data_IF_980061116317
#
_entry.id   IF_980061116317
#
_cell.length_a   1.000
_cell.length_b   1.000
_cell.length_c   1.000
_cell.angle_alpha   90.00
_cell.angle_beta   90.00
_cell.angle_gamma   90.00
#
_symmetry.space_group_name_H-M   'P 1'
#
loop_
_entity.id
_entity.type
_entity.pdbx_description
1 polymer ?
#
# COMPACT_ATOMS: atom_id res chain seq x y z
N UNK A 1 -11.55 28.74 -83.89
CA UNK A 1 -11.46 29.95 -83.66
C UNK A 1 -10.22 30.56 -82.69
N UNK A 2 -9.44 31.35 -83.02
CA UNK A 2 -8.49 32.20 -82.57
C UNK A 2 -7.01 31.57 -82.04
N UNK A 3 -5.98 31.11 -82.96
CA UNK A 3 -4.72 31.60 -82.65
C UNK A 3 -4.26 33.06 -82.20
N UNK A 4 -3.20 33.35 -81.59
CA UNK A 4 -1.80 32.92 -81.25
C UNK A 4 -1.44 33.58 -80.21
N UNK A 5 -0.09 33.13 -79.60
CA UNK A 5 1.28 34.19 -79.83
C UNK A 5 1.80 35.16 -78.37
N UNK A 6 2.94 34.63 -78.61
CA UNK A 6 3.92 35.16 -78.17
C UNK A 6 4.65 36.04 -76.46
N UNK A 7 5.54 35.76 -76.38
CA UNK A 7 6.67 36.04 -75.06
C UNK A 7 6.82 37.72 -75.63
N UNK A 8 7.95 37.97 -74.73
CA UNK A 8 8.79 38.14 -73.74
C UNK A 8 9.04 39.21 -73.33
N UNK A 9 9.26 40.09 -71.71
CA UNK A 9 10.09 41.19 -71.64
C UNK A 9 10.31 41.27 -70.22
N UNK A 10 11.67 41.28 -69.98
CA UNK A 10 12.84 41.88 -68.83
C UNK A 10 12.88 43.15 -68.40
N UNK A 11 12.52 43.42 -67.52
CA UNK A 11 13.17 44.84 -66.66
C UNK A 11 12.53 44.73 -65.18
N UNK A 12 13.24 45.20 -63.88
CA UNK A 12 14.23 46.26 -63.99
C UNK A 12 14.81 46.46 -62.34
N UNK A 13 15.78 46.15 -62.71
CA UNK A 13 16.67 46.71 -60.99
C UNK A 13 15.85 47.54 -60.00
N UNK A 14 16.85 46.77 -58.92
CA UNK A 14 16.16 47.34 -57.89
C UNK A 14 17.36 47.02 -56.79
N UNK A 15 18.36 47.61 -56.86
CA UNK A 15 19.63 47.43 -56.26
C UNK A 15 19.52 48.62 -54.37
N UNK A 16 19.21 47.16 -53.82
CA UNK A 16 19.97 48.24 -52.11
C UNK A 16 20.77 47.27 -51.37
N UNK A 17 22.50 47.88 -51.90
CA UNK A 17 22.69 47.16 -51.22
C UNK A 17 22.88 48.00 -49.78
N UNK A 18 22.70 47.45 -48.23
CA UNK A 18 22.85 47.90 -47.16
C UNK A 18 23.44 47.48 -46.50
N UNK A 19 25.31 47.60 -45.60
CA UNK A 19 26.20 46.97 -45.14
C UNK A 19 25.33 46.95 -44.30
N UNK A 20 25.59 45.55 -43.19
CA UNK A 20 25.64 45.27 -41.93
C UNK A 20 25.82 46.20 -40.74
N UNK A 21 25.79 44.95 -39.59
CA UNK A 21 26.52 44.19 -39.06
C UNK A 21 25.63 43.43 -38.15
N UNK A 22 26.68 42.20 -37.81
CA UNK A 22 26.79 41.25 -36.94
C UNK A 22 25.86 41.04 -35.94
N UNK A 23 25.67 39.62 -35.23
CA UNK A 23 26.00 39.02 -34.33
C UNK A 23 24.51 38.73 -33.23
N UNK A 24 24.29 38.10 -32.82
CA UNK A 24 23.00 38.08 -31.91
C UNK A 24 22.50 36.62 -31.96
N UNK A 25 23.43 35.67 -31.39
CA UNK A 25 23.10 34.39 -31.54
C UNK A 25 21.32 34.45 -30.20
N UNK A 26 20.74 34.00 -31.15
CA UNK A 26 19.43 33.61 -30.72
C UNK A 26 19.40 32.44 -29.52
N UNK A 27 19.15 32.82 -28.40
CA UNK A 27 19.37 31.89 -27.22
C UNK A 27 18.55 30.94 -27.34
N UNK A 28 18.80 29.38 -27.27
CA UNK A 28 18.20 28.22 -26.69
C UNK A 28 17.30 28.61 -25.99
N UNK A 29 15.75 28.69 -26.44
CA UNK A 29 14.42 28.36 -25.44
C UNK A 29 14.64 27.26 -24.23
N UNK A 30 14.79 27.88 -23.34
CA UNK A 30 14.73 26.72 -22.18
C UNK A 30 13.36 26.28 -22.07
N UNK A 31 13.52 24.99 -22.31
CA UNK A 31 11.81 24.46 -21.49
C UNK A 31 11.81 24.70 -20.51
N UNK A 32 10.79 24.68 -19.75
CA UNK A 32 10.05 25.20 -18.67
C UNK A 32 10.55 23.94 -18.15
N UNK A 33 11.36 24.07 -17.00
CA UNK A 33 11.98 22.84 -16.01
C UNK A 33 10.61 22.47 -15.03
N UNK A 34 10.51 20.64 -15.78
CA UNK A 34 9.47 19.88 -15.30
C UNK A 34 9.59 20.12 -13.87
N UNK A 35 8.47 20.52 -12.64
CA UNK A 35 7.96 19.92 -11.37
C UNK A 35 8.89 18.59 -11.27
N UNK A 36 9.57 18.91 -9.50
CA UNK A 36 10.24 17.70 -9.26
C UNK A 36 9.18 16.98 -9.06
N UNK A 37 8.77 15.48 -9.48
CA UNK A 37 7.61 14.86 -9.39
C UNK A 37 7.48 14.45 -7.59
N UNK A 38 6.75 14.75 -7.09
CA UNK A 38 6.60 14.35 -6.13
C UNK A 38 6.71 13.03 -5.82
N UNK A 39 7.33 12.99 -4.05
CA UNK A 39 8.52 11.91 -4.00
C UNK A 39 6.70 10.89 -3.23
N UNK A 40 6.53 9.14 -4.49
CA UNK A 40 5.15 9.07 -4.21
C UNK A 40 5.67 7.84 -3.10
N UNK A 41 4.81 8.48 -1.90
CA UNK A 41 5.04 7.76 -0.86
C UNK A 41 4.80 6.39 -0.73
N UNK A 42 5.60 5.47 -0.10
CA UNK A 42 4.99 3.57 -0.47
C UNK A 42 3.28 4.08 0.50
N UNK A 43 2.34 3.03 -0.73
CA UNK A 43 1.12 2.94 0.54
C UNK A 43 0.93 1.60 0.72
N UNK A 44 0.86 2.02 2.32
CA UNK A 44 0.09 0.64 3.01
C UNK A 44 -1.27 0.45 3.71
N UNK A 45 -1.85 -0.24 2.92
CA UNK A 45 -3.23 -0.66 3.64
C UNK A 45 -3.43 -1.20 4.60
N UNK A 46 -4.05 -1.70 5.96
CA UNK A 46 -4.09 -2.06 7.06
C UNK A 46 -5.24 -2.64 7.21
N UNK A 47 -5.79 -3.85 7.31
CA UNK A 47 -7.41 -4.31 8.17
C UNK A 47 -6.83 -5.06 9.15
N UNK A 48 -7.63 -4.87 10.39
CA UNK A 48 -7.42 -5.47 11.40
C UNK A 48 -8.95 -5.79 11.50
N UNK A 49 -8.75 -7.39 11.54
CA UNK A 49 -9.81 -8.69 11.58
C UNK A 49 -10.61 -8.75 12.84
N UNK A 50 -10.98 -8.58 13.85
CA UNK A 50 -10.61 -8.26 15.47
C UNK A 50 -12.02 -9.49 15.78
N UNK A 51 -11.82 -10.53 16.59
CA UNK A 51 -12.49 -10.76 17.35
C UNK A 51 -13.29 -10.33 18.71
N UNK A 52 -14.69 -10.17 18.85
CA UNK A 52 -15.05 -9.27 19.93
C UNK A 52 -15.99 -10.40 20.32
N UNK A 53 -15.93 -11.27 20.62
CA UNK A 53 -16.98 -12.47 21.43
C UNK A 53 -17.00 -12.74 22.81
N UNK A 54 -17.22 -13.07 23.66
CA UNK A 54 -17.30 -13.15 25.04
C UNK A 54 -15.69 -13.43 25.50
N UNK A 55 -15.20 -14.84 24.93
CA UNK A 55 -14.20 -15.43 25.18
C UNK A 55 -13.00 -14.36 24.98
N UNK A 56 -13.05 -13.39 24.07
CA UNK A 56 -11.99 -12.55 24.28
C UNK A 56 -11.87 -11.51 25.40
N UNK A 57 -13.05 -11.62 26.21
CA UNK A 57 -12.76 -10.58 27.31
C UNK A 57 -11.26 -10.01 28.07
N UNK A 58 -11.01 -10.79 28.56
CA UNK A 58 -9.22 -10.38 29.26
C UNK A 58 -8.66 -10.53 28.43
N UNK A 59 -9.46 -10.34 27.02
CA UNK A 59 -7.86 -10.58 25.96
C UNK A 59 -7.98 -9.17 25.14
N UNK A 60 -9.04 -8.83 25.07
CA UNK A 60 -9.72 -7.76 24.36
C UNK A 60 -8.80 -6.75 23.85
N UNK A 61 -8.74 -6.01 25.37
CA UNK A 61 -7.44 -5.10 25.90
C UNK A 61 -6.19 -4.71 25.48
N UNK A 62 -5.63 -6.30 25.24
CA UNK A 62 -4.26 -6.74 24.86
C UNK A 62 -4.58 -6.62 23.35
N UNK A 63 -5.34 -7.25 22.58
CA UNK A 63 -5.14 -7.14 21.40
C UNK A 63 -5.06 -5.62 20.42
N UNK A 64 -6.38 -5.24 21.38
CA UNK A 64 -6.31 -3.09 21.19
C UNK A 64 -5.12 -2.83 20.93
N UNK A 65 -4.32 -3.19 21.99
CA UNK A 65 -3.11 -2.56 22.29
C UNK A 65 -2.39 -3.11 21.34
N UNK A 66 -1.90 -4.26 21.09
CA UNK A 66 -1.27 -4.99 19.85
C UNK A 66 -1.71 -4.50 18.65
N UNK A 67 -2.42 -3.92 18.29
CA UNK A 67 -3.08 -3.30 17.19
C UNK A 67 -2.24 -1.81 17.12
N UNK A 68 -2.84 -1.43 17.73
CA UNK A 68 -2.51 -0.06 17.97
C UNK A 68 -0.39 0.17 18.29
N UNK A 69 0.33 -0.79 18.74
CA UNK A 69 1.37 -0.61 18.35
C UNK A 69 2.02 -0.71 16.76
N UNK A 70 1.50 -2.19 16.02
CA UNK A 70 1.52 -2.57 15.04
C UNK A 70 1.30 -1.49 13.84
N UNK A 71 0.47 -0.50 14.09
CA UNK A 71 -0.28 1.05 13.41
C UNK A 71 0.75 2.21 13.48
N UNK A 72 1.15 2.06 14.79
CA UNK A 72 2.46 3.31 15.48
C UNK A 72 3.70 2.76 14.25
N UNK A 73 4.00 1.14 14.76
CA UNK A 73 5.30 1.26 14.42
C UNK A 73 5.44 1.48 12.61
N UNK A 74 4.27 0.78 11.67
CA UNK A 74 4.34 1.27 10.65
C UNK A 74 4.50 2.69 9.86
N UNK A 75 3.99 3.59 10.84
CA UNK A 75 3.79 5.05 10.64
C UNK A 75 5.37 5.59 10.66
N UNK A 76 6.21 4.52 11.85
CA UNK A 76 7.67 5.24 12.03
C UNK A 76 8.48 4.91 11.10
N UNK A 77 8.15 3.86 9.96
CA UNK A 77 8.84 3.39 9.12
C UNK A 77 9.33 4.39 8.20
N UNK A 78 10.80 3.90 7.09
CA UNK A 78 11.37 4.85 6.49
C UNK A 78 11.59 4.53 5.24
N UNK A 79 11.39 5.19 3.87
CA UNK A 79 10.65 6.21 4.16
C UNK A 79 9.08 6.41 4.72
N UNK A 80 8.49 7.11 5.38
CA UNK A 80 7.33 7.28 5.72
C UNK A 80 5.92 7.67 4.99
N UNK A 81 5.07 5.79 5.07
CA UNK A 81 4.54 5.21 4.23
C UNK A 81 2.65 6.76 4.42
N UNK A 82 1.91 6.15 3.39
CA UNK A 82 0.67 6.88 3.39
C UNK A 82 -0.09 5.38 3.60
N UNK A 83 -0.64 5.48 5.37
CA UNK A 83 -1.04 4.41 5.82
C UNK A 83 -2.48 4.85 5.90
N UNK A 84 -3.36 3.55 6.03
CA UNK A 84 -4.96 3.68 5.56
C UNK A 84 -5.08 2.52 6.26
N UNK A 85 -6.01 2.53 7.60
CA UNK A 85 -6.43 1.71 8.74
C UNK A 85 -7.73 1.72 8.37
N UNK A 86 -8.44 -0.11 8.57
CA UNK A 86 -9.68 -0.53 8.68
C UNK A 86 -10.09 -1.45 9.37
N UNK A 87 -11.21 -1.69 10.22
CA UNK A 87 -11.35 -2.67 10.96
C UNK A 87 -12.83 -3.33 10.37
N UNK A 88 -12.52 -4.51 11.02
CA UNK A 88 -13.90 -5.59 10.77
C UNK A 88 -14.00 -6.22 11.61
N UNK A 89 -14.82 -5.89 13.12
CA UNK A 89 -15.11 -6.60 14.07
C UNK A 89 -16.02 -7.63 13.78
N UNK A 90 -15.52 -9.03 14.40
CA UNK A 90 -16.24 -10.01 14.71
C UNK A 90 -17.02 -10.62 15.72
N UNK A 91 -18.26 -11.38 15.51
CA UNK A 91 -18.41 -12.54 16.40
C UNK A 91 -19.32 -13.38 16.20
N UNK A 92 -20.55 -14.10 16.68
CA UNK A 92 -21.20 -15.43 15.86
C UNK A 92 -22.55 -14.95 15.43
N UNK A 93 -23.27 -15.89 14.77
CA UNK A 93 -24.61 -15.49 14.02
C UNK A 93 -25.82 -15.90 15.42
N UNK A 94 -26.37 -14.99 15.03
CA UNK A 94 -27.09 -14.81 16.66
C UNK A 94 -26.72 -14.00 17.36
N UNK A 95 -25.75 -13.34 17.17
CA UNK A 95 -25.37 -12.09 18.27
C UNK A 95 -25.66 -10.66 17.21
N UNK A 96 -25.48 -9.68 18.21
CA UNK A 96 -25.68 -8.24 17.96
C UNK A 96 -25.33 -7.48 16.41
N UNK A 97 -24.26 -8.40 16.37
CA UNK A 97 -23.84 -8.27 14.76
C UNK A 97 -22.54 -9.33 14.33
N UNK A 98 -22.47 -10.22 12.86
CA UNK A 98 -21.95 -11.13 12.64
C UNK A 98 -20.12 -10.71 12.54
N UNK A 99 -20.08 -9.82 11.42
CA UNK A 99 -19.47 -8.32 10.99
C UNK A 99 -19.70 -6.91 11.38
N UNK A 100 -18.80 -6.16 11.72
CA UNK A 100 -19.22 -4.74 11.44
C UNK A 100 -17.54 -3.87 10.95
N UNK A 101 -17.85 -2.95 10.10
CA UNK A 101 -16.54 -2.60 9.05
C UNK A 101 -16.51 -1.51 8.84
N UNK A 102 -15.51 -1.19 10.02
CA UNK A 102 -14.82 0.21 9.40
C UNK A 102 -13.96 0.46 8.40
N UNK A 103 -14.67 1.26 7.30
CA UNK A 103 -13.14 1.08 6.26
C UNK A 103 -12.28 1.41 6.59
N UNK A 104 -11.54 1.66 5.02
CA UNK A 104 -10.19 2.04 5.64
C UNK A 104 -10.17 3.71 5.25
N UNK A 105 -9.18 4.42 6.38
CA UNK A 105 -9.28 5.60 6.41
C UNK A 105 -7.87 6.10 6.70
N UNK A 106 -7.58 7.54 6.54
CA UNK A 106 -6.12 7.64 6.69
C UNK A 106 -5.81 8.58 8.01
N UNK A 107 -7.10 8.80 8.82
CA UNK A 107 -7.46 9.56 10.10
C UNK A 107 -7.42 8.18 11.11
N UNK A 108 -6.30 8.16 12.39
CA UNK A 108 -6.05 6.84 12.32
C UNK A 108 -6.34 7.02 13.81
N UNK A 109 -6.84 8.56 13.89
CA UNK A 109 -7.35 8.55 15.75
C UNK A 109 -9.13 8.32 15.89
N UNK A 110 -9.65 8.51 14.39
CA UNK A 110 -10.68 8.32 14.04
C UNK A 110 -11.12 6.55 14.08
N UNK A 111 -10.04 5.90 13.69
CA UNK A 111 -9.97 4.15 13.42
C UNK A 111 -9.68 3.83 14.92
N UNK A 112 -8.74 4.51 15.81
CA UNK A 112 -8.84 4.19 16.85
C UNK A 112 -9.88 4.33 18.18
N UNK A 113 -10.37 5.49 17.85
CA UNK A 113 -12.09 5.57 18.19
C UNK A 113 -12.45 4.33 18.39
N UNK A 114 -13.02 4.29 16.70
CA UNK A 114 -13.75 2.57 16.65
C UNK A 114 -12.88 1.79 17.20
N UNK A 115 -12.00 1.42 17.12
CA UNK A 115 -11.07 -0.09 17.72
C UNK A 115 -11.73 -0.01 19.34
N UNK A 116 -11.48 1.06 20.31
CA UNK A 116 -11.53 1.03 21.47
C UNK A 116 -12.85 1.09 21.86
N UNK A 117 -13.59 1.77 21.11
CA UNK A 117 -15.11 1.20 21.33
C UNK A 117 -15.53 0.03 21.29
N UNK A 118 -15.31 -0.91 20.88
CA UNK A 118 -15.44 -2.56 20.65
C UNK A 118 -15.37 -2.59 22.02
N UNK A 119 -16.53 -4.28 22.60
CA UNK A 119 -16.60 -4.81 23.86
C UNK A 119 -16.46 -6.61 23.09
N UNK A 120 -15.99 -7.12 24.08
CA UNK A 120 -15.98 -8.63 24.02
C UNK A 120 -17.48 -8.82 24.63
N UNK A 121 -18.30 -9.61 23.69
CA UNK A 121 -19.55 -9.82 24.21
C UNK A 121 -20.12 -10.88 22.93
N UNK A 122 -21.53 -11.34 23.27
CA UNK A 122 -21.58 -12.53 22.56
C UNK A 122 -21.11 -13.78 22.36
N UNK A 123 -21.39 -14.55 21.00
CA UNK A 123 -20.93 -15.48 20.93
C UNK A 123 -21.72 -16.73 21.76
N UNK A 124 -21.25 -17.84 22.06
CA UNK A 124 -21.37 -18.77 22.87
C UNK A 124 -19.92 -19.83 23.51
N UNK A 125 -19.86 -21.00 23.01
CA UNK A 125 -18.71 -21.23 22.74
C UNK A 125 -18.39 -21.95 21.25
N UNK A 126 -16.71 -22.21 21.03
CA UNK A 126 -16.21 -21.74 19.94
C UNK A 126 -17.06 -23.05 19.08
N UNK A 127 -16.46 -22.71 17.45
CA UNK A 127 -16.00 -21.98 17.05
C UNK A 127 -16.75 -20.59 17.18
N UNK A 128 -16.47 -20.00 15.72
CA UNK A 128 -16.90 -18.42 15.51
C UNK A 128 -16.69 -17.91 14.31
N UNK A 129 -17.53 -16.82 13.58
CA UNK A 129 -17.23 -16.70 12.53
C UNK A 129 -16.21 -16.04 11.65
N UNK A 130 -15.18 -16.68 12.15
CA UNK A 130 -14.27 -16.63 11.25
C UNK A 130 -14.27 -15.99 9.63
N UNK A 131 -14.86 -17.09 8.92
CA UNK A 131 -14.76 -16.84 7.74
C UNK A 131 -15.79 -16.11 7.07
N UNK A 132 -16.38 -15.66 8.02
CA UNK A 132 -17.23 -14.49 7.13
C UNK A 132 -16.64 -13.13 7.61
N UNK A 133 -15.49 -12.91 8.26
CA UNK A 133 -15.18 -11.94 8.90
C UNK A 133 -13.86 -12.07 7.98
N UNK A 134 -12.81 -12.69 7.66
CA UNK A 134 -12.07 -12.99 6.36
C UNK A 134 -13.25 -12.64 5.05
N UNK A 135 -13.83 -12.86 4.96
CA UNK A 135 -14.55 -12.91 3.02
C UNK A 135 -14.91 -11.14 3.53
N UNK A 136 -15.42 -10.61 4.27
CA UNK A 136 -16.00 -9.11 4.55
C UNK A 136 -14.44 -8.36 4.16
N UNK A 137 -13.50 -8.96 4.63
CA UNK A 137 -12.32 -8.00 5.28
C UNK A 137 -11.79 -8.18 3.60
N UNK A 138 -11.90 -9.35 3.05
CA UNK A 138 -11.30 -9.14 1.50
C UNK A 138 -12.32 -8.51 0.53
N UNK A 139 -13.05 -8.55 0.71
CA UNK A 139 -14.48 -8.25 -0.39
C UNK A 139 -14.62 -6.94 -0.17
N UNK A 140 -15.17 -6.52 0.95
CA UNK A 140 -15.97 -5.25 1.46
C UNK A 140 -15.32 -4.11 1.80
N UNK A 141 -14.02 -4.64 2.27
CA UNK A 141 -13.43 -2.76 2.37
C UNK A 141 -12.54 -2.30 0.86
N UNK A 142 -12.68 -1.78 0.74
CA UNK A 142 -12.44 -0.71 -0.17
C UNK A 142 -10.95 -0.28 -0.96
N UNK A 143 -9.96 -1.49 -0.90
CA UNK A 143 -8.63 -1.71 -1.14
C UNK A 143 -8.30 -0.87 -2.40
N UNK A 144 -6.89 -0.20 -2.37
CA UNK A 144 -6.38 0.88 -3.81
C UNK A 144 -6.52 0.07 -4.62
N UNK A 145 -6.55 -0.54 -5.58
CA UNK A 145 -5.84 -1.35 -6.77
C UNK A 145 -4.55 -0.95 -7.12
N UNK A 146 -3.81 -1.85 -8.25
CA UNK A 146 -2.20 -1.94 -7.94
C UNK A 146 -1.53 -2.03 -7.37
N UNK A 147 -0.25 -2.32 -8.05
CA UNK A 147 1.36 -2.98 -7.94
C UNK A 147 2.04 -1.98 -7.34
N UNK A 148 1.67 -0.64 -6.11
CA UNK A 148 2.42 0.34 -5.65
C UNK A 148 2.06 0.38 -4.09
N UNK A 149 0.64 -0.70 -3.82
CA UNK A 149 0.33 -0.35 -2.40
C UNK A 149 0.59 -1.57 -1.65
N UNK A 150 0.83 -1.84 -1.08
CA UNK A 150 0.69 -3.01 0.46
C UNK A 150 -0.07 -3.35 0.70
N UNK A 151 -1.05 -4.63 0.74
CA UNK A 151 -2.02 -4.87 1.70
C UNK A 151 -1.73 -6.06 2.65
N UNK A 152 -2.30 -5.56 3.59
CA UNK A 152 -2.47 -6.34 4.47
C UNK A 152 -3.75 -6.36 5.60
N UNK A 153 -4.13 -8.15 6.00
CA UNK A 153 -4.71 -8.30 7.21
C UNK A 153 -4.16 -8.75 8.36
N UNK A 154 -4.73 -7.93 9.12
CA UNK A 154 -4.29 -8.64 11.12
C UNK A 154 -5.79 -9.98 11.03
N UNK A 155 -5.59 -10.76 11.10
CA UNK A 155 -6.42 -11.81 12.04
C UNK A 155 -6.34 -11.35 13.34
N UNK A 156 -7.15 -11.31 14.19
CA UNK A 156 -6.93 -11.28 15.66
C UNK A 156 -7.92 -12.16 16.06
N UNK A 157 -7.37 -13.32 17.57
CA UNK A 157 -8.87 -13.94 17.61
C UNK A 157 -8.87 -15.10 18.44
N UNK A 158 -8.93 -15.91 19.70
CA UNK A 158 -8.84 -16.70 20.11
C UNK A 158 -9.32 -18.38 19.64
N UNK A 159 -10.39 -18.24 19.09
CA UNK A 159 -11.25 -19.43 18.63
C UNK A 159 -11.45 -19.66 17.10
N UNK A 160 -11.53 -20.65 16.75
CA UNK A 160 -11.55 -21.47 15.01
C UNK A 160 -12.68 -21.12 14.35
N UNK A 161 -12.88 -21.33 13.17
CA UNK A 161 -13.80 -20.68 12.49
C UNK A 161 -14.78 -22.04 12.28
N UNK A 162 -16.40 -21.41 12.15
CA UNK A 162 -17.00 -22.71 11.89
C UNK A 162 -17.16 -22.79 10.71
N UNK A 163 -16.96 -24.48 10.08
CA UNK A 163 -16.85 -24.68 8.82
C UNK A 163 -18.20 -25.11 8.37
N UNK A 164 -19.22 -25.51 9.08
CA UNK A 164 -20.46 -26.38 9.19
C UNK A 164 -21.31 -25.29 8.64
N UNK A 165 -21.46 -23.64 8.94
CA UNK A 165 -21.96 -22.99 7.90
C UNK A 165 -21.82 -22.64 6.70
N UNK A 166 -22.90 -23.37 6.14
CA UNK A 166 -23.15 -23.28 4.93
C UNK A 166 -23.49 -22.59 3.82
N UNK A 167 -23.64 -21.12 4.23
CA UNK A 167 -23.98 -20.39 3.41
C UNK A 167 -22.04 -19.09 3.56
N UNK A 168 -21.11 -20.06 4.81
CA UNK A 168 -20.07 -19.49 4.48
C UNK A 168 -19.14 -19.78 3.51
N UNK A 169 -18.46 -19.50 2.91
CA UNK A 169 -17.20 -19.27 2.24
C UNK A 169 -15.75 -20.12 3.23
N UNK A 170 -15.51 -21.23 3.23
CA UNK A 170 -14.21 -21.90 3.76
C UNK A 170 -13.27 -20.57 3.62
N UNK A 171 -12.90 -20.59 4.81
CA UNK A 171 -10.82 -19.29 4.59
C UNK A 171 -10.15 -20.06 3.92
N UNK A 172 -10.16 -20.86 3.01
CA UNK A 172 -9.04 -21.32 2.15
C UNK A 172 -9.37 -20.81 0.94
N UNK A 173 -10.55 -20.77 0.30
CA UNK A 173 -11.16 -20.16 -0.67
C UNK A 173 -10.70 -18.57 -0.33
N UNK A 174 -11.07 -18.05 0.65
CA UNK A 174 -10.63 -16.32 0.71
C UNK A 174 -9.57 -16.30 1.09
N UNK A 175 -8.57 -16.86 1.19
CA UNK A 175 -7.30 -17.13 1.28
C UNK A 175 -6.42 -17.08 -0.10
N UNK A 176 -6.99 -17.94 -1.18
CA UNK A 176 -6.36 -17.77 -2.66
C UNK A 176 -6.93 -16.92 -3.29
N UNK A 177 -8.55 -15.98 -2.69
CA UNK A 177 -8.81 -14.87 -3.24
C UNK A 177 -8.14 -13.51 -2.45
N UNK A 178 -7.38 -13.44 -1.98
CA UNK A 178 -6.52 -12.48 -1.03
C UNK A 178 -5.22 -12.66 -1.65
N UNK A 179 -4.27 -13.91 -2.04
CA UNK A 179 -3.51 -13.76 -2.43
C UNK A 179 -3.76 -12.93 -4.33
N UNK A 180 -5.19 -13.14 -4.42
CA UNK A 180 -5.13 -12.90 -6.11
C UNK A 180 -5.23 -11.65 -5.85
N UNK A 181 -5.86 -10.75 -5.15
CA UNK A 181 -5.73 -9.40 -4.98
C UNK A 181 -4.49 -8.92 -4.30
N UNK A 182 -3.18 -9.56 -4.01
CA UNK A 182 -2.29 -9.39 -3.56
C UNK A 182 -2.42 -8.81 -2.13
N UNK A 183 -3.00 -9.65 -1.11
CA UNK A 183 -3.50 -9.25 0.23
C UNK A 183 -3.00 -9.95 0.50
N UNK A 184 -1.91 -9.68 1.63
CA UNK A 184 -1.19 -10.65 2.86
C UNK A 184 -2.16 -11.02 3.95
N UNK A 185 -2.78 -12.02 4.54
CA UNK A 185 -2.85 -12.39 5.79
C UNK A 185 -2.28 -12.81 7.09
N UNK A 186 -1.98 -12.00 7.85
CA UNK A 186 -1.35 -12.17 9.30
C UNK A 186 -2.17 -12.65 9.97
N UNK A 187 -1.70 -13.45 11.12
CA UNK A 187 -3.03 -13.75 12.02
C UNK A 187 -1.98 -14.18 13.15
N UNK A 188 -2.58 -13.37 14.28
CA UNK A 188 -2.31 -13.24 15.52
C UNK A 188 -3.39 -13.83 16.91
N UNK A 189 -2.90 -14.83 17.36
CA UNK A 189 -3.92 -15.88 18.49
C UNK A 189 -3.84 -15.31 19.57
N UNK A 190 -5.00 -14.96 20.11
CA UNK A 190 -5.29 -14.47 21.69
C UNK A 190 -5.36 -16.08 22.71
N UNK A 191 -4.87 -16.05 23.50
CA UNK A 191 -4.78 -17.47 24.20
C UNK A 191 -4.33 -18.57 23.65
N UNK A 192 -4.65 -19.73 24.26
CA UNK A 192 -3.64 -21.00 24.06
C UNK A 192 -4.40 -22.14 23.46
N UNK A 193 -5.52 -22.21 22.68
CA UNK A 193 -5.98 -23.30 21.71
C UNK A 193 -5.52 -23.67 20.80
N UNK A 194 -5.28 -24.93 20.98
CA UNK A 194 -4.37 -25.67 20.25
C UNK A 194 -5.16 -25.78 18.80
N UNK A 195 -6.10 -25.87 18.84
CA UNK A 195 -6.96 -26.46 17.79
C UNK A 195 -6.89 -24.93 16.34
N UNK A 196 -7.16 -23.51 17.23
CA UNK A 196 -7.23 -21.99 16.67
C UNK A 196 -5.74 -21.88 16.46
N UNK A 197 -4.91 -22.54 16.87
CA UNK A 197 -3.43 -22.51 16.41
C UNK A 197 -2.68 -23.34 15.12
N UNK A 198 -3.63 -24.30 14.97
CA UNK A 198 -3.37 -25.34 13.75
C UNK A 198 -3.89 -24.19 12.42
N UNK A 199 -5.13 -23.92 12.98
CA UNK A 199 -6.10 -23.02 11.44
C UNK A 199 -5.31 -21.90 10.99
N UNK A 200 -4.96 -21.21 12.27
CA UNK A 200 -4.16 -19.97 12.33
C UNK A 200 -2.54 -19.79 11.38
N UNK A 201 -2.27 -21.15 11.63
CA UNK A 201 -0.79 -20.98 11.09
C UNK A 201 -1.32 -21.08 9.56
N UNK A 202 -2.19 -22.26 9.10
CA UNK A 202 -2.44 -22.52 8.42
C UNK A 202 -3.34 -21.68 7.63
N UNK A 203 -3.81 -20.36 7.80
CA UNK A 203 -4.72 -19.14 7.23
C UNK A 203 -3.79 -18.92 6.71
N UNK A 204 -2.55 -18.02 7.74
CA UNK A 204 -1.51 -16.90 7.42
C UNK A 204 -0.49 -18.00 6.10
N UNK A 205 -0.69 -19.29 6.34
CA UNK A 205 0.44 -20.02 5.18
C UNK A 205 -0.19 -20.03 3.69
N UNK A 206 -1.75 -20.19 3.72
CA UNK A 206 -2.22 -19.85 2.30
C UNK A 206 -2.59 -18.59 2.09
N UNK A 207 -2.01 -17.42 2.54
CA UNK A 207 -2.18 -16.09 2.27
C UNK A 207 -0.42 -15.31 2.41
N UNK A 208 0.14 -16.22 2.66
CA UNK A 208 1.47 -15.70 2.06
C UNK A 208 2.17 -14.84 3.40
N UNK A 209 1.06 -15.03 4.30
CA UNK A 209 1.44 -14.30 5.66
C UNK A 209 2.83 -14.81 6.79
N UNK A 210 2.53 -14.14 8.09
CA UNK A 210 2.88 -14.98 9.00
C UNK A 210 2.00 -15.05 10.12
N UNK A 211 2.54 -16.54 11.56
CA UNK A 211 1.45 -16.74 12.11
C UNK A 211 2.69 -15.87 13.91
N UNK A 212 1.38 -15.28 14.54
CA UNK A 212 2.26 -15.17 16.16
C UNK A 212 1.49 -15.71 17.50
N UNK A 213 1.55 -15.61 18.26
CA UNK A 213 0.66 -15.35 19.03
C UNK A 213 0.92 -14.14 20.05
N UNK A 214 -0.44 -14.01 20.83
CA UNK A 214 -0.46 -12.79 21.66
C UNK A 214 -0.31 -13.31 23.15
N UNK A 215 0.39 -12.67 23.45
CA UNK A 215 0.65 -13.96 25.31
C UNK A 215 -0.39 -12.92 26.29
N UNK A 216 -0.79 -13.68 27.16
CA UNK A 216 -2.51 -13.28 28.01
C UNK A 216 -1.75 -12.35 29.21
N UNK A 217 -0.38 -12.18 29.64
CA UNK A 217 0.02 -11.13 30.61
C UNK A 217 1.65 -10.50 30.55
N UNK A 218 1.48 -9.04 30.89
CA UNK A 218 2.66 -8.76 31.47
C UNK A 218 4.29 -8.66 30.76
N UNK A 219 3.95 -8.36 29.02
CA UNK A 219 4.77 -8.82 28.72
C UNK A 219 5.21 -7.30 27.57
N UNK A 220 6.25 -6.75 27.62
CA UNK A 220 6.67 -5.61 26.93
C UNK A 220 6.16 -5.92 25.36
N UNK A 221 6.12 -4.89 24.39
CA UNK A 221 5.47 -4.96 23.18
C UNK A 221 6.61 -5.94 22.45
N UNK A 222 5.79 -6.88 22.33
CA UNK A 222 6.30 -8.36 21.37
C UNK A 222 6.29 -7.73 20.05
N UNK A 223 7.67 -8.04 20.05
CA UNK A 223 8.45 -7.76 18.47
C UNK A 223 7.59 -8.99 17.48
N UNK A 224 6.72 -8.35 16.95
CA UNK A 224 6.33 -9.30 15.88
C UNK A 224 7.32 -9.27 14.77
N UNK A 225 7.43 -10.14 13.71
CA UNK A 225 8.27 -10.58 12.70
C UNK A 225 7.57 -9.77 11.69
N UNK A 226 6.40 -8.78 11.84
CA UNK A 226 5.89 -7.96 11.28
C UNK A 226 6.11 -6.72 11.08
N UNK A 227 6.72 -6.25 12.52
CA UNK A 227 7.07 -4.45 13.26
C UNK A 227 8.77 -4.06 12.05
N UNK A 228 9.28 -5.02 11.20
CA UNK A 228 10.43 -4.98 10.43
C UNK A 228 9.94 -5.19 9.06
N UNK A 229 9.56 -6.39 8.94
CA UNK A 229 9.09 -6.42 7.38
C UNK A 229 8.33 -5.92 6.69
N UNK A 230 7.29 -5.35 7.22
CA UNK A 230 6.57 -4.36 6.30
C UNK A 230 6.98 -3.18 5.81
N UNK A 231 7.55 -2.90 6.98
CA UNK A 231 8.31 -1.76 6.61
C UNK A 231 9.29 -1.79 5.44
N UNK A 232 9.77 -2.55 5.65
CA UNK A 232 11.11 -3.19 4.24
C UNK A 232 10.22 -3.56 3.29
N UNK A 233 9.42 -3.98 2.95
CA UNK A 233 8.52 -4.65 2.33
C UNK A 233 8.24 -3.25 1.38
N UNK A 234 7.66 -2.43 2.18
CA UNK A 234 7.59 -1.03 1.92
C UNK A 234 8.83 -0.44 1.12
N UNK A 235 9.20 -0.17 2.00
CA UNK A 235 10.92 0.30 1.00
C UNK A 235 11.23 -0.37 -0.27
N UNK A 236 11.63 -1.45 -0.15
CA UNK A 236 11.43 -2.32 -1.38
C UNK A 236 10.63 -2.05 -2.56
N UNK A 237 9.32 -1.85 -2.00
CA UNK A 237 8.27 -1.06 -3.46
C UNK A 237 8.65 0.27 -3.85
N UNK A 238 9.41 0.77 -2.75
CA UNK A 238 9.87 2.50 -3.25
C UNK A 238 10.77 2.04 -4.37
N UNK A 239 11.90 1.49 -3.37
CA UNK A 239 13.48 1.36 -4.63
C UNK A 239 12.93 0.52 -6.09
N UNK A 240 12.37 -0.17 -5.54
CA UNK A 240 11.61 -1.23 -7.35
C UNK A 240 11.49 -0.10 -8.36
N UNK A 241 11.12 0.97 -7.95
CA UNK A 241 10.66 2.27 -8.88
C UNK A 241 11.86 2.97 -9.02
N UNK A 242 12.84 3.63 -8.21
CA UNK A 242 13.89 4.05 -8.86
C UNK A 242 14.51 4.15 -9.49
N UNK A 243 14.40 2.62 -10.39
CA UNK A 243 15.01 2.21 -11.09
C UNK A 243 14.49 2.15 -12.94
N UNK A 244 13.42 2.43 -12.88
CA UNK A 244 12.51 3.48 -14.33
C UNK A 244 12.49 4.13 -14.36
N UNK A 245 12.94 5.31 -13.81
CA UNK A 245 13.11 7.19 -14.33
C UNK A 245 14.38 7.30 -14.45
N UNK A 246 15.24 6.35 -14.29
CA UNK A 246 16.95 6.38 -14.52
C UNK A 246 17.44 6.92 -16.16
N UNK A 247 17.01 6.66 -17.01
CA UNK A 247 17.47 6.94 -18.26
C UNK A 247 17.23 8.07 -18.14
N UNK A 248 16.88 9.22 -18.51
CA UNK A 248 17.01 10.07 -18.65
C UNK A 248 18.18 10.91 -17.68
N UNK A 249 17.44 10.57 -16.36
CA UNK A 249 18.50 11.05 -14.99
C UNK A 249 20.25 10.47 -14.95
N UNK A 250 20.53 9.53 -15.48
CA UNK A 250 21.76 8.53 -15.89
C UNK A 250 22.12 9.76 -17.01
N UNK A 251 21.67 9.85 -18.60
CA UNK A 251 21.87 10.53 -19.51
C UNK A 251 22.29 11.99 -18.64
N UNK A 252 21.40 12.91 -17.72
CA UNK A 252 21.62 14.06 -17.42
C UNK A 252 22.98 14.05 -16.75
N UNK A 253 23.05 13.27 -16.03
CA UNK A 253 24.15 13.16 -15.03
C UNK A 253 25.66 12.83 -15.98
N UNK A 254 25.58 12.03 -16.56
CA UNK A 254 26.75 11.90 -17.40
C UNK A 254 26.93 12.84 -18.18
N UNK A 255 25.88 13.15 -19.08
CA UNK A 255 26.19 14.46 -19.69
C UNK A 255 26.86 15.97 -19.18
N UNK A 256 26.68 15.94 -17.38
CA UNK A 256 27.51 16.81 -16.18
C UNK A 256 28.67 16.80 -16.46
N UNK A 257 28.94 14.97 -16.07
CA UNK A 257 30.25 14.71 -16.03
C UNK A 257 31.15 14.91 -16.93
N UNK A 258 30.76 14.14 -18.40
CA UNK A 258 31.59 15.06 -19.65
C UNK A 258 32.23 16.22 -19.48
N UNK A 259 30.34 17.18 -19.32
CA UNK A 259 31.05 18.80 -19.31
C UNK A 259 31.78 19.36 -18.10
N UNK A 260 32.35 18.84 -16.97
CA UNK A 260 32.85 18.84 -16.08
C UNK A 260 34.37 18.52 -16.02
N UNK A 261 34.78 17.18 -17.06
CA UNK A 261 35.69 16.82 -17.37
C UNK A 261 36.65 17.83 -18.81
N UNK A 262 35.88 17.92 -19.47
CA UNK A 262 36.30 18.97 -20.59
C UNK A 262 36.35 20.38 -20.06
N UNK A 263 35.59 20.24 -19.07
CA UNK A 263 36.08 22.10 -18.54
C UNK A 263 37.54 21.78 -17.84
N UNK A 264 37.71 20.76 -16.73
CA UNK A 264 38.97 20.41 -15.82
C UNK A 264 40.50 20.29 -17.28
N UNK A 265 40.25 19.69 -18.63
CA UNK A 265 41.05 19.29 -19.25
C UNK A 265 41.35 20.47 -20.37
N UNK A 266 40.81 21.65 -20.45
CA UNK A 266 40.51 23.13 -20.70
C UNK A 266 41.96 24.04 -20.14
N UNK A 267 41.92 23.72 -19.10
CA UNK A 267 42.86 24.74 -18.24
C UNK A 267 44.00 24.53 -17.37
N UNK A 268 44.62 23.12 -18.31
CA UNK A 268 45.94 22.36 -17.88
C UNK A 268 46.66 22.98 -19.38
#
# INVERSE_FOLDING_TARGET
MRFPAAAPAASLLALALLLAPSGAAAGEEAAPASLPAKEERPRIEVAFVLDTTGSMGGLIETAKRKVWSIANDLLRAKPTPDLRLGLVAYRDRGDEYVTRITPLDADLDRVYADLTAFRADGGGDGPESVNRALRDAVTKLSWTAGDRVLRVIFLVGDAPPHMDYAEDVPYARTCEEAVRAGIVINTLRCGGAADTEKVWTEIARLSEGTYAPIPQEGSEAVATPFDGRIAELGGRMSAGFVAYGEDEARERAEAKVRKADAAAGAAG
#
